data_IF_505240411872
#
_entry.id   IF_505240411872
#
_cell.length_a   1.000
_cell.length_b   1.000
_cell.length_c   1.000
_cell.angle_alpha   90.00
_cell.angle_beta   90.00
_cell.angle_gamma   90.00
#
_symmetry.space_group_name_H-M   'P 1'
#
loop_
_entity.id
_entity.type
_entity.pdbx_description
1 polymer ?
#
# COMPACT_ATOMS: atom_id res chain seq x y z
N UNK A 1 -3.68 -38.66 -10.48
CA UNK A 1 -2.48 -38.99 -9.95
C UNK A 1 -1.33 -38.22 -10.13
N UNK A 2 -1.39 -36.71 -9.45
CA UNK A 2 -0.62 -35.65 -9.43
C UNK A 2 0.82 -35.48 -8.18
N UNK A 3 1.44 -35.97 -8.33
CA UNK A 3 2.67 -36.25 -7.78
C UNK A 3 3.21 -35.09 -6.87
N UNK A 4 3.48 -35.09 -5.72
CA UNK A 4 4.09 -34.83 -4.59
C UNK A 4 5.37 -34.86 -5.04
N UNK A 5 6.39 -33.34 -5.45
CA UNK A 5 7.36 -33.47 -5.41
C UNK A 5 8.18 -32.18 -4.46
N UNK A 6 8.41 -32.65 -3.30
CA UNK A 6 10.04 -31.91 -2.96
C UNK A 6 10.44 -30.51 -3.08
N UNK A 7 10.72 -29.82 -1.76
CA UNK A 7 11.85 -29.08 -1.67
C UNK A 7 13.40 -29.91 -1.86
N UNK A 8 13.48 -29.74 -2.96
CA UNK A 8 14.95 -30.18 -3.03
C UNK A 8 15.84 -28.87 -3.35
N UNK A 9 16.75 -28.85 -2.13
CA UNK A 9 17.81 -27.74 -2.43
C UNK A 9 18.43 -27.70 -3.97
N UNK A 10 18.88 -26.74 -4.70
CA UNK A 10 19.22 -26.54 -5.66
C UNK A 10 20.38 -24.90 -5.26
N UNK A 11 21.28 -25.49 -4.55
CA UNK A 11 22.67 -24.71 -4.22
C UNK A 11 23.68 -25.84 -5.35
N UNK A 12 23.85 -25.57 -6.38
CA UNK A 12 25.10 -25.94 -7.52
C UNK A 12 24.80 -25.49 -8.91
N UNK A 13 24.56 -24.05 -9.21
CA UNK A 13 25.26 -23.21 -10.50
C UNK A 13 24.42 -22.17 -10.71
N UNK A 14 25.12 -21.52 -10.71
CA UNK A 14 25.38 -19.44 -10.63
C UNK A 14 24.28 -19.30 -11.92
N UNK A 15 22.98 -19.75 -12.12
CA UNK A 15 21.75 -19.37 -12.31
C UNK A 15 20.56 -19.28 -11.57
N UNK A 16 20.79 -17.68 -10.98
CA UNK A 16 19.63 -17.61 -9.97
C UNK A 16 18.14 -17.51 -10.89
N UNK A 17 17.46 -18.71 -10.71
CA UNK A 17 16.05 -18.61 -11.32
C UNK A 17 15.09 -17.99 -10.35
N UNK A 18 14.31 -16.89 -10.57
CA UNK A 18 13.52 -16.30 -9.86
C UNK A 18 12.05 -17.61 -9.52
N UNK A 19 11.89 -17.65 -8.00
CA UNK A 19 11.01 -18.41 -7.21
C UNK A 19 9.85 -17.79 -7.24
N UNK A 20 8.69 -18.21 -7.91
CA UNK A 20 7.55 -18.13 -8.21
C UNK A 20 6.31 -19.14 -7.38
N UNK A 21 5.56 -18.02 -6.44
CA UNK A 21 4.76 -19.06 -6.15
C UNK A 21 2.99 -19.02 -6.31
N UNK A 22 2.92 -20.33 -6.39
CA UNK A 22 1.61 -20.33 -6.90
C UNK A 22 1.00 -19.66 -5.66
N UNK A 23 0.16 -19.05 -6.04
CA UNK A 23 -1.17 -18.16 -4.84
C UNK A 23 -2.11 -18.49 -5.18
N UNK A 24 -1.97 -19.87 -5.79
CA UNK A 24 -4.05 -19.97 -6.78
C UNK A 24 -4.94 -18.81 -7.43
N UNK A 25 -4.31 -17.99 -8.03
CA UNK A 25 -4.87 -16.97 -8.43
C UNK A 25 -5.61 -17.62 -10.19
N UNK A 26 -6.10 -17.89 -10.44
CA UNK A 26 -6.54 -18.22 -11.36
C UNK A 26 -6.65 -17.46 -12.49
N UNK A 27 -5.77 -18.14 -14.04
CA UNK A 27 -5.38 -17.19 -15.35
C UNK A 27 -6.14 -16.19 -15.56
N UNK A 28 -6.19 -15.25 -16.41
CA UNK A 28 -7.02 -14.35 -17.43
C UNK A 28 -5.92 -13.62 -17.85
N UNK A 29 -6.77 -13.27 -18.67
CA UNK A 29 -5.67 -12.10 -20.13
C UNK A 29 -6.37 -11.06 -19.56
N UNK A 30 -7.60 -10.45 -18.93
CA UNK A 30 -8.24 -9.59 -18.06
C UNK A 30 -7.16 -8.46 -17.42
N UNK A 31 -7.15 -7.64 -17.82
CA UNK A 31 -6.34 -6.34 -16.71
C UNK A 31 -6.68 -5.07 -16.41
N UNK A 32 -6.36 -4.25 -15.48
CA UNK A 32 -6.43 -3.11 -15.33
C UNK A 32 -5.52 -2.22 -15.69
N UNK A 33 -5.84 -1.34 -16.11
CA UNK A 33 -4.37 0.20 -15.94
C UNK A 33 -4.44 0.77 -14.65
N UNK A 34 -3.18 1.18 -13.87
CA UNK A 34 -3.01 1.39 -12.61
C UNK A 34 -2.18 2.82 -12.72
N UNK A 35 -2.96 3.81 -12.46
CA UNK A 35 -2.20 5.32 -12.51
C UNK A 35 -2.21 5.80 -10.56
N UNK A 36 -1.01 5.94 -10.08
CA UNK A 36 -0.88 6.90 -9.27
C UNK A 36 -0.38 8.03 -8.63
N UNK A 37 -1.49 8.75 -7.68
CA UNK A 37 -1.81 10.10 -7.25
C UNK A 37 -0.87 9.87 -6.11
N UNK A 38 -0.30 11.21 -6.01
CA UNK A 38 0.60 12.05 -5.11
C UNK A 38 -0.26 13.44 -4.78
N UNK A 39 -1.06 13.78 -3.79
CA UNK A 39 -1.36 15.43 -3.35
C UNK A 39 -0.62 16.05 -2.52
N UNK A 40 0.42 15.48 -1.67
CA UNK A 40 1.37 15.91 -0.83
C UNK A 40 1.84 15.33 0.04
N UNK A 41 2.18 15.62 1.22
CA UNK A 41 2.66 14.85 2.21
C UNK A 41 2.44 15.04 3.55
N UNK A 42 2.02 14.06 4.26
CA UNK A 42 1.18 14.41 5.79
C UNK A 42 2.35 14.56 6.79
N UNK A 43 2.56 15.08 7.57
CA UNK A 43 3.56 14.94 8.83
C UNK A 43 3.00 15.30 10.24
N UNK A 44 3.14 14.23 11.04
CA UNK A 44 2.42 14.12 12.14
C UNK A 44 3.51 14.13 13.35
N UNK A 45 3.40 15.30 14.17
CA UNK A 45 4.45 15.94 15.02
C UNK A 45 4.86 15.11 16.28
N UNK A 46 5.71 14.84 16.81
CA UNK A 46 5.81 13.73 17.60
C UNK A 46 4.87 12.44 17.59
N UNK A 47 4.58 12.01 16.61
CA UNK A 47 3.86 11.00 16.59
C UNK A 47 4.42 9.60 16.02
N UNK A 48 5.99 9.69 15.80
CA UNK A 48 6.58 8.68 15.23
C UNK A 48 6.22 7.25 15.81
N UNK A 49 6.56 7.00 17.24
CA UNK A 49 5.60 5.85 17.95
C UNK A 49 4.19 5.07 17.36
N UNK A 50 3.27 5.64 16.81
CA UNK A 50 2.42 5.38 15.97
C UNK A 50 3.05 4.41 14.83
N UNK A 51 4.34 4.88 14.28
CA UNK A 51 4.28 3.78 13.17
C UNK A 51 5.90 3.52 13.35
N UNK A 52 6.46 3.36 14.22
CA UNK A 52 7.68 2.98 14.46
C UNK A 52 8.12 2.70 15.44
N UNK A 53 8.53 1.64 16.67
CA UNK A 53 9.34 1.87 17.19
C UNK A 53 10.90 0.60 17.23
N UNK A 54 12.19 1.15 18.25
CA UNK A 54 12.38 2.49 18.94
C UNK A 54 12.35 3.76 18.02
N UNK A 55 11.18 4.36 18.17
CA UNK A 55 11.67 6.16 17.96
C UNK A 55 12.80 6.32 18.08
N UNK A 56 13.82 7.45 16.84
CA UNK A 56 15.22 7.57 17.08
C UNK A 56 15.41 8.93 17.40
N UNK A 57 16.27 9.37 18.28
CA UNK A 57 16.53 10.79 18.29
C UNK A 57 16.41 11.39 17.17
N UNK A 58 15.51 12.96 17.17
CA UNK A 58 15.44 13.30 15.69
C UNK A 58 14.67 12.92 14.76
N UNK A 59 13.84 12.01 15.16
CA UNK A 59 12.70 11.10 13.61
C UNK A 59 11.14 10.82 14.78
N UNK A 60 11.14 11.51 16.01
CA UNK A 60 9.95 11.57 16.28
C UNK A 60 8.33 12.62 15.19
N UNK A 61 9.02 13.20 14.27
CA UNK A 61 7.90 13.92 13.55
C UNK A 61 7.82 13.27 11.96
N UNK A 62 7.38 11.89 11.85
CA UNK A 62 7.01 11.14 10.60
C UNK A 62 6.85 11.89 9.49
N UNK A 63 7.30 12.14 8.69
CA UNK A 63 6.33 12.95 6.77
C UNK A 63 6.84 11.62 6.17
N UNK A 64 5.43 11.72 5.40
CA UNK A 64 4.64 10.23 4.61
C UNK A 64 4.15 10.60 3.39
N UNK A 65 4.14 10.29 2.25
CA UNK A 65 3.17 10.10 1.43
C UNK A 65 1.85 9.74 1.56
N UNK A 66 0.58 10.08 1.34
CA UNK A 66 -0.69 9.42 0.77
C UNK A 66 -0.81 8.75 -0.77
N UNK A 67 -0.95 7.53 -0.92
CA UNK A 67 -1.14 7.11 -2.31
C UNK A 67 -2.75 6.65 -2.61
N UNK A 68 -3.05 7.08 -3.52
CA UNK A 68 -4.06 6.83 -3.93
C UNK A 68 -4.24 6.70 -5.88
N UNK A 69 -5.14 5.97 -6.29
CA UNK A 69 -4.94 5.29 -7.51
C UNK A 69 -6.06 5.21 -8.40
N UNK A 70 -5.85 5.61 -9.88
CA UNK A 70 -7.01 5.59 -10.93
C UNK A 70 -6.38 4.38 -11.11
N UNK A 71 -7.73 3.69 -11.45
CA UNK A 71 -8.12 2.21 -12.16
C UNK A 71 -8.97 2.28 -13.52
N UNK A 72 -8.44 1.56 -14.80
CA UNK A 72 -9.49 1.23 -15.44
C UNK A 72 -9.51 -0.24 -16.44
N UNK A 73 -10.79 -0.50 -15.93
CA UNK A 73 -10.69 -1.80 -16.40
C UNK A 73 -10.67 -2.09 -17.90
N UNK A 74 -9.89 -2.70 -18.41
CA UNK A 74 -9.54 -2.63 -20.14
C UNK A 74 -10.53 -3.10 -20.86
N UNK A 75 -11.08 -4.58 -20.21
CA UNK A 75 -12.18 -5.11 -21.25
C UNK A 75 -13.46 -4.28 -20.81
N UNK A 76 -14.13 -3.89 -20.32
CA UNK A 76 -15.22 -2.92 -19.98
C UNK A 76 -15.16 -0.93 -20.41
N UNK A 77 -13.73 -0.60 -20.31
CA UNK A 77 -13.15 0.58 -19.90
C UNK A 77 -14.27 1.21 -18.58
N UNK A 78 -14.42 0.35 -17.49
CA UNK A 78 -15.16 0.97 -16.26
C UNK A 78 -13.95 1.15 -16.15
N UNK A 79 -14.21 3.22 -15.08
CA UNK A 79 -13.16 4.00 -14.06
C UNK A 79 -13.60 4.03 -12.75
N UNK A 80 -12.24 3.68 -11.88
CA UNK A 80 -12.92 3.30 -10.39
C UNK A 80 -11.37 4.06 -10.37
N UNK A 81 -11.46 4.74 -8.46
CA UNK A 81 -10.36 4.92 -7.86
C UNK A 81 -10.33 3.87 -7.02
N UNK A 82 -9.49 3.96 -5.95
CA UNK A 82 -8.73 3.18 -4.98
C UNK A 82 -8.20 4.27 -3.81
N UNK A 83 -8.76 4.45 -2.70
CA UNK A 83 -8.23 5.87 -1.87
C UNK A 83 -8.80 7.08 -3.03
N UNK A 84 -8.67 8.21 -1.59
CA UNK A 84 -8.57 10.06 -2.58
C UNK A 84 -7.48 10.51 -1.68
N UNK A 85 -6.81 10.02 -1.26
CA UNK A 85 -5.88 10.80 0.29
C UNK A 85 -6.51 11.62 0.81
N UNK A 86 -5.81 12.72 1.42
CA UNK A 86 -6.60 13.71 2.19
C UNK A 86 -7.26 14.27 1.39
N UNK A 87 -8.21 15.43 1.53
CA UNK A 87 -8.89 16.36 1.00
C UNK A 87 -8.29 17.68 1.66
N UNK A 88 -8.54 18.46 0.33
CA UNK A 88 -7.63 19.84 0.16
C UNK A 88 -7.96 21.01 1.26
N UNK A 89 -9.33 20.61 1.32
CA UNK A 89 -10.15 21.55 2.84
C UNK A 89 -10.53 20.47 3.63
N UNK A 90 -9.10 20.18 4.42
CA UNK A 90 -9.06 19.12 5.65
C UNK A 90 -9.61 19.83 7.18
N UNK A 91 -9.99 21.19 6.88
CA UNK A 91 -10.51 21.86 8.25
C UNK A 91 -11.86 21.71 7.97
N UNK A 92 -12.78 21.26 7.14
CA UNK A 92 -14.19 20.60 6.55
C UNK A 92 -14.34 19.47 7.46
N UNK A 93 -13.37 18.40 7.54
CA UNK A 93 -13.74 17.41 8.43
C UNK A 93 -14.15 17.22 9.10
N UNK A 94 -15.40 15.90 9.66
CA UNK A 94 -16.08 16.06 11.33
C UNK A 94 -14.76 16.99 12.46
N UNK A 95 -15.66 17.92 13.57
CA UNK A 95 -14.89 18.66 14.22
C UNK A 95 -13.61 17.84 15.29
N UNK A 96 -14.15 16.59 15.40
CA UNK A 96 -12.85 15.47 16.05
C UNK A 96 -11.70 14.95 14.75
N UNK A 97 -11.86 15.29 14.15
CA UNK A 97 -10.93 15.31 12.87
C UNK A 97 -10.10 16.68 12.46
N UNK A 98 -10.85 17.53 12.14
CA UNK A 98 -10.50 18.86 12.23
C UNK A 98 -9.61 19.60 13.38
N UNK A 99 -9.81 18.32 14.44
CA UNK A 99 -8.99 18.87 15.74
C UNK A 99 -7.47 18.26 15.38
N UNK A 100 -6.89 17.64 14.99
CA UNK A 100 -5.81 16.88 14.46
C UNK A 100 -4.83 18.08 13.91
N UNK A 101 -5.54 18.89 12.97
CA UNK A 101 -4.81 19.35 12.18
C UNK A 101 -4.75 21.48 12.87
N UNK A 102 -6.05 21.62 13.26
CA UNK A 102 -5.78 22.85 14.13
C UNK A 102 -5.55 22.91 15.30
N UNK A 103 -4.69 21.38 15.98
CA UNK A 103 -4.22 21.83 16.97
C UNK A 103 -2.42 21.42 16.54
N UNK A 104 -2.75 21.00 15.25
CA UNK A 104 -0.71 21.19 14.76
C UNK A 104 0.08 19.62 14.86
N UNK A 105 -1.17 18.74 15.50
CA UNK A 105 -0.37 17.52 15.85
C UNK A 105 -0.56 16.42 13.69
N UNK A 106 -1.33 17.21 13.07
CA UNK A 106 -1.13 16.55 11.80
C UNK A 106 -0.90 17.98 11.55
N UNK A 107 0.25 18.20 10.02
CA UNK A 107 0.12 19.29 9.24
C UNK A 107 0.44 18.99 7.69
N UNK A 108 -0.33 19.25 6.61
CA UNK A 108 0.14 18.56 5.24
C UNK A 108 0.78 20.05 4.62
N UNK A 109 1.80 19.51 3.75
CA UNK A 109 2.38 19.59 2.67
C UNK A 109 1.33 19.48 1.85
N UNK A 110 0.32 19.58 1.66
CA UNK A 110 -0.24 19.47 0.05
C UNK A 110 0.43 19.93 -0.87
N UNK A 111 0.28 19.88 -1.89
CA UNK A 111 -0.01 20.08 -3.79
C UNK A 111 -1.72 21.30 -3.25
N UNK A 112 -1.18 22.03 -4.01
CA UNK A 112 -2.57 22.63 -4.04
C UNK A 112 -4.13 22.21 -4.92
N UNK A 113 -4.08 20.69 -4.58
CA UNK A 113 -5.17 20.24 -5.58
C UNK A 113 -5.30 18.32 -4.98
N UNK A 114 -6.31 18.49 -4.96
CA UNK A 114 -6.93 16.65 -4.78
C UNK A 114 -7.13 16.10 -5.24
N UNK A 115 -7.38 14.83 -5.28
CA UNK A 115 -7.48 13.47 -6.26
C UNK A 115 -8.74 14.27 -7.46
N UNK A 116 -9.75 14.68 -6.77
CA UNK A 116 -10.57 15.30 -7.63
C UNK A 116 -10.52 16.27 -8.67
N UNK A 117 -9.78 16.96 -8.32
CA UNK A 117 -8.95 17.78 -9.05
C UNK A 117 -8.04 17.72 -10.14
N UNK A 118 -6.87 16.55 -9.44
CA UNK A 118 -6.06 15.82 -10.19
C UNK A 118 -6.90 15.05 -11.38
N UNK A 119 -7.97 13.90 -11.17
CA UNK A 119 -8.47 13.73 -12.42
C UNK A 119 -8.99 14.44 -13.42
N UNK A 120 -9.84 15.51 -13.03
CA UNK A 120 -10.07 16.91 -13.34
C UNK A 120 -9.05 17.64 -14.87
N UNK A 121 -8.13 17.79 -14.20
CA UNK A 121 -6.69 18.29 -15.04
C UNK A 121 -5.93 17.57 -16.13
N UNK A 122 -6.19 16.31 -15.52
CA UNK A 122 -6.21 15.04 -16.28
C UNK A 122 -7.02 14.45 -17.84
N UNK A 123 -7.77 15.33 -17.86
CA UNK A 123 -9.25 15.33 -18.96
C UNK A 123 -10.19 14.39 -18.39
N UNK A 124 -10.20 14.07 -16.89
CA UNK A 124 -11.02 12.91 -16.68
C UNK A 124 -11.95 13.67 -15.86
N UNK A 125 -13.61 13.68 -16.51
CA UNK A 125 -14.91 13.92 -15.61
C UNK A 125 -15.33 13.00 -14.52
N UNK A 126 -15.82 13.57 -13.40
CA UNK A 126 -15.75 13.08 -12.33
C UNK A 126 -17.18 11.96 -12.73
N UNK A 127 -17.98 12.33 -13.07
CA UNK A 127 -18.88 11.22 -14.20
C UNK A 127 -18.74 10.19 -14.38
N UNK A 128 -17.27 10.01 -14.78
CA UNK A 128 -16.78 8.98 -15.57
C UNK A 128 -16.64 8.02 -14.16
N UNK A 129 -16.01 8.20 -13.65
CA UNK A 129 -15.74 7.48 -12.39
C UNK A 129 -17.40 6.91 -11.89
N UNK A 130 -17.28 5.24 -11.99
CA UNK A 130 -17.56 4.47 -11.44
C UNK A 130 -18.41 4.06 -10.47
N UNK A 131 -17.39 3.85 -9.59
CA UNK A 131 -16.91 3.65 -7.96
C UNK A 131 -15.38 4.42 -7.38
N UNK A 132 -15.87 4.63 -6.02
CA UNK A 132 -14.56 4.86 -5.46
C UNK A 132 -14.71 3.69 -4.57
N UNK A 133 -13.23 3.09 -4.28
CA UNK A 133 -13.02 2.00 -3.18
C UNK A 133 -12.14 2.48 -1.55
N UNK A 134 -12.61 2.40 -0.74
CA UNK A 134 -11.69 2.60 0.31
C UNK A 134 -11.10 1.47 0.44
N UNK A 135 -9.64 1.51 1.19
CA UNK A 135 -9.17 0.36 1.94
C UNK A 135 -9.68 0.40 3.13
N UNK A 136 -9.78 1.68 3.77
CA UNK A 136 -10.51 1.88 5.03
C UNK A 136 -10.86 3.54 5.09
N UNK A 137 -11.61 3.73 6.50
CA UNK A 137 -12.22 5.10 6.60
C UNK A 137 -11.55 5.98 7.14
N UNK A 138 -9.99 6.04 7.29
CA UNK A 138 -9.48 7.18 7.95
C UNK A 138 -9.39 8.40 7.24
N UNK A 139 -9.22 9.50 7.76
CA UNK A 139 -9.28 10.92 6.87
C UNK A 139 -8.49 11.39 5.64
N UNK A 140 -7.13 10.36 5.47
CA UNK A 140 -5.82 10.49 4.21
C UNK A 140 -6.29 9.63 3.58
N UNK A 141 -7.78 8.68 3.53
CA UNK A 141 -7.89 8.01 2.13
C UNK A 141 -9.09 8.51 1.78
N UNK A 142 -10.06 8.97 2.58
CA UNK A 142 -11.40 9.25 1.69
C UNK A 142 -11.86 10.45 1.77
N UNK A 143 -10.54 11.32 1.12
CA UNK A 143 -10.81 12.58 0.14
C UNK A 143 -12.01 13.22 0.49
N UNK A 144 -12.52 13.93 -0.77
CA UNK A 144 -12.99 15.12 -0.95
C UNK A 144 -14.79 14.53 -1.75
N UNK A 145 -15.21 13.51 -1.12
CA UNK A 145 -16.52 12.70 -2.31
C UNK A 145 -17.65 13.74 -2.69
N UNK A 146 -17.72 14.75 -1.61
CA UNK A 146 -18.54 15.68 -2.08
C UNK A 146 -18.60 16.46 -3.43
N UNK A 147 -17.28 15.91 -4.08
CA UNK A 147 -16.97 16.57 -6.04
C UNK A 147 -17.75 15.45 -6.88
N UNK A 148 -17.74 14.21 -6.42
CA UNK A 148 -18.25 13.47 -7.39
C UNK A 148 -19.78 13.39 -7.64
N UNK A 149 -20.27 12.96 -9.09
CA UNK A 149 -21.47 13.69 -9.08
C UNK A 149 -22.65 12.30 -8.56
N UNK A 150 -22.77 12.64 -7.41
CA UNK A 150 -23.96 12.47 -6.11
C UNK A 150 -23.76 12.53 -4.99
N UNK A 151 -23.91 14.12 -5.21
CA UNK A 151 -23.25 15.13 -4.09
C UNK A 151 -24.09 15.09 -2.86
N UNK A 152 -23.84 14.14 -1.77
CA UNK A 152 -24.50 14.99 -0.33
C UNK A 152 -23.49 14.71 0.71
N UNK A 153 -23.65 15.79 1.66
CA UNK A 153 -22.61 16.81 2.38
C UNK A 153 -22.20 15.69 3.52
N UNK A 154 -22.00 14.54 3.64
CA UNK A 154 -21.09 13.53 4.39
C UNK A 154 -20.77 12.73 3.40
N UNK A 155 -19.69 11.69 3.91
CA UNK A 155 -18.85 10.74 3.19
C UNK A 155 -19.82 9.44 2.58
N UNK A 156 -20.73 9.43 3.73
CA UNK A 156 -21.44 8.15 3.63
C UNK A 156 -23.02 8.44 3.49
N UNK A 157 -23.12 9.45 3.81
CA UNK A 157 -24.96 10.31 3.51
C UNK A 157 -25.19 10.37 1.99
N UNK A 158 -26.31 9.12 1.75
CA UNK A 158 -26.59 9.59 0.12
C UNK A 158 -25.81 8.84 -0.90
N UNK A 159 -24.37 8.51 -0.41
CA UNK A 159 -24.14 7.06 -1.63
C UNK A 159 -24.54 6.26 -1.24
N UNK A 160 -24.21 5.37 -2.16
CA UNK A 160 -25.13 3.49 -2.31
C UNK A 160 -24.05 3.10 -1.55
N UNK A 161 -23.29 2.75 0.16
CA UNK A 161 -22.46 2.67 0.28
C UNK A 161 -22.21 0.94 0.27
N UNK A 162 -21.43 0.17 -0.08
CA UNK A 162 -21.86 -1.44 -0.48
C UNK A 162 -20.57 -1.82 1.19
N UNK A 163 -20.36 -2.32 1.50
CA UNK A 163 -19.40 -2.93 2.67
C UNK A 163 -19.42 -4.22 1.71
N UNK A 164 -18.35 -4.96 1.69
CA UNK A 164 -17.56 -5.70 0.98
C UNK A 164 -17.88 -6.92 2.04
N UNK A 165 -18.68 -8.17 1.40
CA UNK A 165 -19.04 -9.81 2.67
C UNK A 165 -17.86 -10.71 2.41
N UNK A 166 -16.38 -10.58 2.82
CA UNK A 166 -15.36 -11.24 2.67
C UNK A 166 -15.61 -12.82 3.46
N UNK A 167 -17.13 -13.46 4.47
CA UNK A 167 -17.38 -14.47 4.55
C UNK A 167 -18.04 -15.16 3.49
N UNK A 168 -18.86 -14.41 2.43
CA UNK A 168 -19.19 -15.21 1.35
C UNK A 168 -18.19 -15.45 0.53
N UNK A 169 -16.80 -14.99 0.00
CA UNK A 169 -15.73 -15.13 -0.61
C UNK A 169 -15.27 -16.64 -0.80
N UNK A 170 -15.33 -16.99 -2.30
CA UNK A 170 -14.70 -18.58 -2.64
C UNK A 170 -13.33 -18.70 -2.94
N UNK A 171 -12.36 -17.52 -3.02
CA UNK A 171 -11.39 -17.21 -3.14
C UNK A 171 -10.38 -17.22 -2.32
N UNK A 172 -9.45 -17.62 -1.97
CA UNK A 172 -8.15 -17.14 -1.07
C UNK A 172 -6.85 -16.93 -1.91
N UNK A 173 -6.03 -15.95 -1.51
CA UNK A 173 -4.63 -15.87 -2.06
C UNK A 173 -3.52 -15.62 -0.64
N UNK A 174 -2.73 -16.14 -0.79
CA UNK A 174 -1.94 -16.01 0.50
C UNK A 174 -2.51 -16.33 1.78
N UNK A 175 -3.91 -17.19 1.76
CA UNK A 175 -4.27 -17.30 3.18
C UNK A 175 -5.34 -15.92 3.41
N UNK A 176 -5.45 -15.11 2.46
CA UNK A 176 -6.33 -13.61 2.58
C UNK A 176 -7.53 -14.22 1.63
N UNK A 177 -9.01 -13.80 2.04
CA UNK A 177 -10.51 -14.00 1.57
C UNK A 177 -10.11 -13.17 0.56
N UNK A 178 -10.66 -13.36 -0.88
CA UNK A 178 -10.68 -12.65 -1.93
C UNK A 178 -11.72 -13.00 -2.89
N UNK A 179 -12.14 -11.15 -3.54
CA UNK A 179 -13.35 -11.04 -3.81
C UNK A 179 -13.12 -10.61 -5.22
N UNK A 180 -13.58 -11.42 -6.18
CA UNK A 180 -12.97 -10.96 -7.98
C UNK A 180 -14.14 -9.93 -8.41
N UNK A 181 -14.14 -8.87 -8.00
CA UNK A 181 -14.90 -7.41 -8.25
C UNK A 181 -15.86 -7.73 -10.17
N UNK A 182 -15.16 -7.95 -10.84
CA UNK A 182 -15.18 -8.35 -12.09
C UNK A 182 -15.35 -9.57 -12.47
N UNK A 183 -15.40 -10.63 -11.75
CA UNK A 183 -15.54 -11.86 -12.30
C UNK A 183 -14.80 -12.60 -13.18
N UNK A 184 -13.58 -11.71 -13.50
CA UNK A 184 -12.67 -12.00 -14.70
C UNK A 184 -11.01 -12.32 -14.21
N UNK A 185 -10.98 -11.85 -12.85
CA UNK A 185 -9.80 -11.93 -12.42
C UNK A 185 -8.78 -10.82 -13.06
N UNK A 186 -9.45 -9.60 -13.33
CA UNK A 186 -8.85 -8.69 -13.13
C UNK A 186 -8.16 -7.72 -12.08
N UNK A 187 -9.43 -7.77 -11.35
CA UNK A 187 -9.60 -6.76 -9.84
C UNK A 187 -9.73 -7.80 -8.58
N UNK A 188 -8.67 -7.44 -7.74
CA UNK A 188 -9.22 -8.70 -6.72
C UNK A 188 -9.08 -8.03 -5.55
N UNK A 189 -10.43 -8.03 -4.34
CA UNK A 189 -10.29 -6.91 -2.88
C UNK A 189 -9.85 -8.26 -2.54
N UNK A 190 -8.95 -7.90 -1.20
CA UNK A 190 -8.35 -9.06 0.02
C UNK A 190 -9.05 -8.71 1.03
N UNK A 191 -9.43 -9.55 1.89
CA UNK A 191 -9.78 -9.57 3.27
C UNK A 191 -8.16 -9.09 4.07
N UNK A 192 -7.80 -7.82 4.26
CA UNK A 192 -6.59 -7.68 5.28
C UNK A 192 -6.98 -6.68 6.58
N UNK A 193 -7.36 -7.51 7.84
CA UNK A 193 -7.78 -7.30 9.05
C UNK A 193 -6.93 -6.40 9.30
N UNK A 194 -6.83 -5.80 10.88
CA UNK A 194 -5.94 -5.27 12.03
C UNK A 194 -5.54 -3.66 11.80
N UNK A 195 -5.85 -2.96 10.84
CA UNK A 195 -5.40 -2.18 11.22
C UNK A 195 -6.82 -1.00 11.56
N UNK A 196 -7.63 -0.85 11.01
CA UNK A 196 -9.07 -0.71 11.91
C UNK A 196 -10.34 -1.86 11.18
N UNK A 197 -11.05 -2.03 11.66
CA UNK A 197 -12.17 -2.41 11.50
C UNK A 197 -12.92 -2.10 9.92
N UNK A 198 -12.75 -3.34 8.98
CA UNK A 198 -13.36 -3.44 7.18
C UNK A 198 -11.90 -2.74 6.89
N UNK A 199 -10.58 -2.72 7.42
CA UNK A 199 -9.81 -2.70 6.12
C UNK A 199 -9.48 -3.81 5.34
N UNK A 200 -9.46 -3.64 4.67
CA UNK A 200 -9.13 -3.86 2.79
C UNK A 200 -7.92 -3.75 2.26
N UNK A 201 -7.51 -4.54 1.31
CA UNK A 201 -6.42 -4.23 0.43
C UNK A 201 -6.69 -4.68 -1.26
N UNK A 202 -6.39 -4.70 -1.95
CA UNK A 202 -6.49 -5.25 -3.55
C UNK A 202 -5.09 -5.73 -4.44
N UNK A 203 -5.51 -6.44 -5.34
CA UNK A 203 -4.81 -6.69 -6.57
C UNK A 203 -5.09 -6.24 -7.35
N UNK A 204 -4.61 -5.78 -7.93
CA UNK A 204 -4.89 -5.32 -9.76
C UNK A 204 -3.73 -5.87 -10.85
N UNK A 205 -3.99 -6.77 -11.67
CA UNK A 205 -3.74 -7.33 -12.61
C UNK A 205 -3.35 -6.69 -13.84
N UNK A 206 -1.98 -6.31 -13.93
CA UNK A 206 -1.56 -5.21 -14.86
C UNK A 206 -1.00 -5.42 -15.96
N UNK A 207 -0.83 -7.14 -16.01
CA UNK A 207 0.25 -7.98 -17.32
C UNK A 207 -1.05 -9.62 -16.88
N UNK A 208 -1.32 -10.13 -17.79
CA UNK A 208 -1.58 -11.50 -17.42
C UNK A 208 -0.66 -11.95 -16.48
N UNK A 209 0.08 -12.23 -16.40
CA UNK A 209 1.33 -12.76 -15.44
C UNK A 209 1.59 -11.64 -14.39
N UNK A 210 1.49 -10.31 -14.23
CA UNK A 210 2.18 -9.52 -13.01
C UNK A 210 1.10 -8.47 -12.54
N UNK A 211 1.02 -8.28 -11.23
CA UNK A 211 0.21 -7.52 -10.33
C UNK A 211 0.63 -5.90 -9.57
N UNK A 212 -0.23 -5.57 -8.95
CA UNK A 212 0.05 -4.07 -8.68
C UNK A 212 -0.65 -4.59 -6.93
N UNK A 213 -0.37 -4.80 -5.94
CA UNK A 213 -0.82 -4.69 -4.87
C UNK A 213 -0.86 -3.16 -4.41
N UNK A 214 -2.44 -2.75 -4.00
CA UNK A 214 -2.95 -2.07 -3.45
C UNK A 214 -2.97 -2.18 -2.12
N UNK A 215 -2.01 -1.73 -1.41
CA UNK A 215 -1.67 -1.93 0.13
C UNK A 215 -2.87 -1.65 0.99
N UNK A 216 -3.17 -0.44 0.86
CA UNK A 216 -3.82 0.81 2.23
C UNK A 216 -2.96 0.32 3.08
N UNK A 217 -3.48 0.53 4.30
CA UNK A 217 -2.36 1.07 5.43
C UNK A 217 -2.22 -0.62 6.46
N UNK A 218 -2.16 -1.53 5.66
CA UNK A 218 -1.70 -3.23 6.05
C UNK A 218 0.00 -2.55 6.56
N UNK A 219 0.57 -2.15 5.86
CA UNK A 219 1.71 -1.54 7.41
C UNK A 219 1.88 -0.17 6.52
N UNK A 220 2.93 0.75 7.12
CA UNK A 220 3.61 2.39 6.35
C UNK A 220 4.70 2.37 6.20
N UNK A 221 5.57 1.44 6.42
CA UNK A 221 7.20 1.19 6.20
C UNK A 221 7.25 0.10 5.82
N UNK A 222 8.00 0.21 4.62
CA UNK A 222 8.68 -1.24 4.32
C UNK A 222 9.45 -1.82 4.67
N UNK A 223 9.78 -1.24 5.63
CA UNK A 223 10.64 -1.54 6.71
C UNK A 223 10.23 -3.05 7.88
N UNK A 224 8.61 -2.87 7.78
CA UNK A 224 8.20 -3.73 8.44
C UNK A 224 7.79 -5.23 7.43
N UNK A 225 7.96 -5.27 6.18
CA UNK A 225 7.63 -5.95 5.26
C UNK A 225 9.09 -6.85 5.01
N UNK A 226 10.16 -5.77 4.99
CA UNK A 226 11.27 -6.42 4.55
C UNK A 226 12.30 -6.26 5.49
N UNK A 227 13.67 -6.49 5.47
CA UNK A 227 14.00 -8.22 4.90
C UNK A 227 13.23 -9.16 5.85
N UNK A 228 12.44 -10.08 4.92
CA UNK A 228 12.29 -11.48 5.79
C UNK A 228 13.18 -12.69 5.14
N UNK A 229 12.99 -13.91 5.61
CA UNK A 229 13.17 -15.13 4.65
C UNK A 229 12.70 -15.36 3.65
N UNK A 230 11.62 -15.13 3.05
CA UNK A 230 10.88 -15.25 1.53
C UNK A 230 11.03 -14.11 0.82
N UNK A 231 12.26 -13.11 1.12
CA UNK A 231 12.79 -12.41 0.37
C UNK A 231 13.85 -12.87 -0.37
N UNK A 232 14.62 -13.53 0.24
CA UNK A 232 16.31 -13.95 0.33
C UNK A 232 16.41 -14.79 -1.10
N UNK A 233 14.79 -15.75 -1.22
CA UNK A 233 15.10 -16.25 -2.53
C UNK A 233 15.14 -15.51 -4.12
N UNK A 234 14.53 -14.64 -3.76
CA UNK A 234 14.29 -13.65 -5.13
C UNK A 234 15.08 -12.47 -5.20
N UNK A 235 15.27 -11.81 -3.72
CA UNK A 235 16.09 -10.99 -3.55
C UNK A 235 16.92 -11.12 -2.75
N UNK A 236 17.99 -11.12 -2.21
CA UNK A 236 18.69 -11.39 -1.44
C UNK A 236 19.61 -9.97 -0.98
N UNK A 237 19.32 -9.67 0.59
CA UNK A 237 19.43 -8.60 1.39
C UNK A 237 21.08 -8.21 0.91
N UNK A 238 21.03 -7.40 0.65
CA UNK A 238 22.26 -6.50 0.80
C UNK A 238 23.30 -6.58 1.52
N UNK A 239 24.45 -7.27 1.70
CA UNK A 239 25.45 -7.77 3.03
C UNK A 239 25.61 -6.47 4.08
N UNK A 240 26.06 -5.21 3.49
CA UNK A 240 25.98 -4.13 4.17
C UNK A 240 24.85 -3.67 4.71
N UNK A 241 23.20 -3.81 4.35
CA UNK A 241 21.72 -3.61 4.68
C UNK A 241 21.83 -4.36 6.02
N UNK A 242 22.39 -6.01 6.23
CA UNK A 242 22.16 -6.93 7.13
C UNK A 242 22.68 -6.33 8.24
N UNK A 243 24.04 -6.17 8.38
CA UNK A 243 24.82 -5.12 9.74
C UNK A 243 24.30 -4.36 9.74
N UNK A 244 23.68 -2.78 9.21
CA UNK A 244 22.65 -2.10 9.36
C UNK A 244 21.46 -2.51 10.74
N UNK A 245 20.79 -3.20 9.64
CA UNK A 245 19.36 -3.44 10.15
C UNK A 245 19.33 -4.52 11.22
N UNK A 246 20.42 -5.24 11.60
CA UNK A 246 20.21 -6.38 12.70
C UNK A 246 19.68 -6.30 14.26
N UNK A 247 20.24 -4.86 14.48
CA UNK A 247 19.91 -4.54 15.34
C UNK A 247 19.10 -3.40 15.67
N UNK A 248 18.55 -2.71 14.65
CA UNK A 248 17.33 -1.59 14.81
C UNK A 248 15.92 -1.69 14.20
N UNK A 249 15.42 -2.75 13.94
CA UNK A 249 14.11 -3.12 14.14
C UNK A 249 13.22 -3.82 15.09
N UNK A 250 12.55 -2.76 15.54
CA UNK A 250 11.67 -3.80 16.33
C UNK A 250 11.10 -5.01 15.72
N UNK A 251 10.41 -5.80 16.29
CA UNK A 251 9.63 -7.13 15.72
C UNK A 251 8.62 -6.81 16.46
N UNK A 252 8.28 -5.89 17.89
CA UNK A 252 7.25 -5.58 18.12
C UNK A 252 7.03 -4.74 18.12
N UNK A 253 5.31 -5.09 17.35
CA UNK A 253 4.76 -3.71 16.43
C UNK A 253 4.11 -2.92 16.40
N UNK A 254 4.20 -1.77 15.45
CA UNK A 254 3.76 -0.51 15.04
C UNK A 254 2.30 -0.71 15.12
N UNK A 255 2.33 0.31 16.52
CA UNK A 255 0.77 0.39 17.33
C UNK A 255 0.49 1.69 17.44
N UNK A 256 -0.48 2.28 16.69
CA UNK A 256 -0.71 3.70 17.27
C UNK A 256 -1.76 3.83 18.41
N UNK A 257 -1.48 4.04 19.35
CA UNK A 257 -2.21 4.28 21.11
C UNK A 257 -3.94 4.95 20.78
N UNK A 258 -3.88 5.52 19.20
CA UNK A 258 -5.22 5.90 18.97
C UNK A 258 -5.89 5.36 18.42
N UNK A 259 -5.73 4.09 17.54
CA UNK A 259 -6.75 3.41 16.74
C UNK A 259 -7.32 2.71 17.86
N UNK A 260 -8.54 2.74 18.67
CA UNK A 260 -9.52 2.32 19.22
C UNK A 260 -9.99 1.03 18.79
N UNK A 261 -10.29 1.02 17.69
CA UNK A 261 -10.72 0.18 16.95
C UNK A 261 -9.87 -1.17 15.88
N UNK A 262 -8.42 -1.01 16.12
CA UNK A 262 -7.69 -1.50 15.40
C UNK A 262 -7.07 -2.86 16.11
N UNK A 263 -6.99 -4.13 15.43
CA UNK A 263 -6.19 -5.66 16.20
C UNK A 263 -4.82 -5.72 15.54
N UNK A 264 -3.61 -5.39 16.70
CA UNK A 264 -2.70 -5.75 16.22
C UNK A 264 -1.97 -7.30 15.56
N UNK A 265 -2.34 -8.10 16.14
CA UNK A 265 -2.47 -9.56 15.94
C UNK A 265 -2.88 -9.71 14.92
N UNK A 266 -4.33 -9.12 14.31
CA UNK A 266 -4.88 -9.09 13.08
C UNK A 266 -4.07 -8.58 11.55
N UNK A 267 -3.56 -7.49 12.11
CA UNK A 267 -2.74 -6.77 11.33
C UNK A 267 -1.52 -7.26 11.41
N UNK A 268 -0.54 -8.04 11.78
CA UNK A 268 0.42 -8.67 11.48
C UNK A 268 0.19 -9.82 10.73
N UNK A 269 -0.80 -10.64 10.67
CA UNK A 269 -1.01 -11.39 10.08
C UNK A 269 -0.86 -10.64 8.90
N UNK A 270 -2.01 -9.71 8.44
CA UNK A 270 -2.37 -9.40 7.52
C UNK A 270 -1.09 -8.87 6.46
N UNK A 271 -0.08 -8.29 7.08
CA UNK A 271 1.11 -7.83 6.96
C UNK A 271 1.87 -8.94 6.65
N UNK A 272 2.45 -9.98 7.31
CA UNK A 272 3.13 -11.11 6.92
C UNK A 272 2.04 -11.77 5.65
N UNK A 273 1.11 -12.13 5.22
CA UNK A 273 -0.05 -12.17 3.62
C UNK A 273 0.71 -11.09 2.92
N UNK A 274 0.88 -10.30 3.32
CA UNK A 274 0.96 -9.06 2.11
C UNK A 274 2.45 -9.18 1.42
N UNK A 275 3.26 -9.54 2.47
CA UNK A 275 4.72 -10.02 2.30
C UNK A 275 5.05 -11.14 1.52
N UNK A 276 4.41 -11.51 1.37
CA UNK A 276 4.15 -12.97 0.65
C UNK A 276 4.32 -12.71 -0.78
N UNK A 277 3.24 -11.71 -1.30
CA UNK A 277 3.31 -11.42 -2.53
C UNK A 277 4.16 -10.44 -2.72
N UNK A 278 4.71 -9.54 -2.15
CA UNK A 278 6.05 -9.01 -2.37
C UNK A 278 7.55 -9.62 -2.01
N UNK A 279 7.44 -10.66 -1.76
CA UNK A 279 8.57 -11.42 -1.98
C UNK A 279 8.43 -12.24 -3.30
N UNK A 280 7.59 -12.03 -4.21
CA UNK A 280 7.29 -12.75 -5.41
C UNK A 280 7.49 -11.61 -6.65
N UNK A 281 8.46 -11.98 -7.71
CA UNK A 281 9.20 -11.11 -9.19
C UNK A 281 7.84 -11.00 -9.65
N UNK A 282 6.67 -11.61 -9.50
CA UNK A 282 5.30 -11.01 -10.75
C UNK A 282 4.17 -9.98 -9.83
N UNK A 283 4.83 -9.58 -8.26
CA UNK A 283 3.76 -8.64 -7.44
C UNK A 283 4.32 -7.10 -7.12
N UNK A 284 3.92 -6.01 -7.38
CA UNK A 284 4.75 -5.20 -6.97
C UNK A 284 3.87 -4.37 -5.64
N UNK A 285 4.13 -4.49 -4.98
CA UNK A 285 3.63 -4.26 -3.41
C UNK A 285 3.77 -2.34 -3.23
N UNK A 286 2.48 -1.71 -2.94
CA UNK A 286 2.67 -0.13 -2.55
C UNK A 286 1.40 -0.35 -1.77
N UNK A 287 1.93 0.22 -0.14
CA UNK A 287 1.63 0.77 0.34
C UNK A 287 0.79 2.38 0.45
N UNK A 288 -0.01 2.72 1.44
CA UNK A 288 -0.12 4.24 1.27
C UNK A 288 0.82 5.30 2.03
N UNK A 289 1.10 4.81 2.42
CA UNK A 289 2.37 5.71 3.07
C UNK A 289 4.25 5.48 3.29
N UNK A 290 4.03 4.68 1.85
CA UNK A 290 5.58 3.89 1.76
C UNK A 290 6.32 4.98 0.70
N UNK A 291 7.03 5.88 2.00
CA UNK A 291 7.59 6.62 1.53
C UNK A 291 9.17 6.53 1.37
N UNK A 292 9.32 5.48 0.85
CA UNK A 292 10.52 4.96 0.04
C UNK A 292 10.00 4.39 -1.33
N UNK A 293 9.32 4.86 -1.74
CA UNK A 293 8.89 4.49 -3.41
C UNK A 293 8.39 6.00 -4.20
N UNK A 294 7.91 7.21 -3.02
CA UNK A 294 7.69 8.53 -3.35
C UNK A 294 8.62 9.57 -4.10
N UNK A 295 10.09 9.24 -4.63
CA UNK A 295 10.82 9.82 -5.49
C UNK A 295 10.77 9.09 -7.02
N UNK A 296 10.00 7.73 -7.06
CA UNK A 296 10.39 6.87 -7.76
C UNK A 296 9.54 6.03 -8.69
N UNK A 297 7.74 6.42 -7.69
CA UNK A 297 6.09 6.30 -8.79
C UNK A 297 6.19 6.99 -9.68
N UNK A 298 5.74 6.72 -10.83
CA UNK A 298 5.54 7.09 -12.25
C UNK A 298 4.08 7.77 -11.91
N UNK A 299 3.83 8.87 -11.28
CA UNK A 299 2.61 9.79 -11.02
C UNK A 299 1.75 9.88 -12.20
N UNK A 300 0.56 9.99 -11.73
CA UNK A 300 -0.50 10.28 -12.72
C UNK A 300 -0.28 11.49 -13.10
N UNK A 301 -0.21 11.80 -15.07
CA UNK A 301 -0.68 10.70 -15.54
C UNK A 301 -0.21 9.82 -16.39
N UNK A 302 1.20 9.21 -15.80
CA UNK A 302 1.43 8.12 -16.28
C UNK A 302 1.07 6.89 -15.45
N UNK A 303 1.49 5.71 -16.47
CA UNK A 303 0.89 4.23 -16.19
C UNK A 303 1.91 3.05 -15.17
N UNK A 304 1.38 2.81 -14.17
CA UNK A 304 2.32 1.85 -13.30
C UNK A 304 2.39 0.36 -13.78
N UNK A 305 1.45 0.14 -15.05
CA UNK A 305 1.64 -1.10 -15.55
C UNK A 305 2.99 -1.92 -15.94
N UNK A 306 3.67 -0.92 -16.11
CA UNK A 306 5.12 -1.42 -17.13
C UNK A 306 6.03 -1.17 -15.69
N UNK A 307 5.59 -1.36 -14.49
CA UNK A 307 6.69 -1.50 -13.58
C UNK A 307 7.34 -2.96 -13.47
N UNK A 308 7.34 -4.30 -13.57
CA UNK A 308 8.31 -4.95 -13.82
C UNK A 308 9.41 -4.71 -15.31
N UNK A 309 8.80 -4.27 -16.31
CA UNK A 309 9.91 -4.33 -17.24
C UNK A 309 10.87 -2.90 -17.54
N UNK A 310 10.09 -1.84 -16.49
CA UNK A 310 11.13 -0.57 -16.07
C UNK A 310 12.06 -1.19 -15.20
N UNK A 311 12.06 -2.23 -14.30
CA UNK A 311 12.90 -2.57 -13.38
C UNK A 311 12.26 -2.16 -12.08
N UNK A 312 11.01 -1.41 -11.67
CA UNK A 312 10.92 0.01 -11.04
C UNK A 312 10.90 -1.14 -9.35
N UNK A 313 10.60 -2.28 -9.36
CA UNK A 313 10.58 -3.04 -7.91
C UNK A 313 11.89 -3.30 -7.06
N UNK A 314 12.64 -3.94 -8.22
CA UNK A 314 14.31 -4.24 -8.49
C UNK A 314 15.06 -3.23 -7.72
N UNK A 315 14.80 -1.62 -8.43
CA UNK A 315 15.47 -0.78 -8.01
C UNK A 315 15.14 0.17 -6.53
N UNK A 316 13.57 0.00 -6.38
CA UNK A 316 13.36 0.16 -5.40
C UNK A 316 13.20 -0.45 -3.91
N UNK A 317 13.34 -1.74 -4.32
CA UNK A 317 13.33 -2.92 -2.93
C UNK A 317 13.90 -1.84 -1.89
N UNK A 318 14.78 -1.52 -1.59
CA UNK A 318 15.94 -1.54 -0.47
C UNK A 318 15.87 -0.16 -0.43
N UNK A 319 15.31 0.77 -1.29
CA UNK A 319 15.48 2.40 -1.11
C UNK A 319 14.84 2.61 0.71
N UNK A 320 14.03 2.08 1.20
CA UNK A 320 13.97 2.11 2.90
C UNK A 320 14.85 2.00 3.68
N UNK A 321 16.42 1.27 3.38
CA UNK A 321 17.67 1.05 3.96
C UNK A 321 18.46 2.17 3.50
N UNK A 322 18.36 3.57 2.79
CA UNK A 322 19.09 4.38 2.81
C UNK A 322 18.76 5.64 3.39
N UNK A 323 20.10 5.88 4.66
CA UNK A 323 19.79 6.99 5.08
C UNK A 323 19.36 8.27 4.46
N UNK A 324 19.60 8.72 3.57
CA UNK A 324 19.26 10.05 2.85
C UNK A 324 17.46 9.82 2.89
N UNK A 325 17.16 8.31 2.77
CA UNK A 325 15.63 8.07 2.49
C UNK A 325 15.06 8.42 3.68
N UNK A 326 13.46 9.33 3.02
CA UNK A 326 12.40 9.29 4.56
C UNK A 326 12.20 8.18 4.98
N UNK A 327 11.85 7.16 4.25
CA UNK A 327 11.87 5.93 5.42
C UNK A 327 12.57 5.43 5.98
N UNK A 328 14.10 5.80 6.24
CA UNK A 328 14.57 5.19 7.08
C UNK A 328 14.77 5.35 7.97
N UNK A 329 14.45 4.30 9.31
CA UNK A 329 14.20 4.13 10.34
C UNK A 329 15.21 3.39 11.42
N UNK A 330 16.38 2.81 10.63
CA UNK A 330 17.50 2.36 11.26
C UNK A 330 18.79 3.28 12.17
N UNK A 331 18.99 2.82 13.43
CA UNK A 331 19.93 3.19 14.19
C UNK A 331 21.28 3.37 12.84
N UNK A 332 22.03 4.43 13.12
CA UNK A 332 23.18 4.52 12.44
C UNK A 332 24.05 3.49 13.04
N UNK A 333 24.94 2.89 12.89
CA UNK A 333 25.97 1.44 12.89
C UNK A 333 26.90 2.64 14.19
N UNK A 334 26.59 2.19 15.03
CA UNK A 334 27.52 2.71 16.46
C UNK A 334 28.92 1.90 15.30
N UNK A 335 30.04 3.69 15.70
CA UNK A 335 30.82 3.53 14.83
C UNK A 335 31.94 2.36 16.33
N UNK A 336 31.78 1.16 15.65
CA UNK A 336 33.32 0.35 16.49
C UNK A 336 34.45 1.03 15.87
N UNK A 337 34.70 2.30 16.51
CA UNK A 337 35.85 2.69 16.38
C UNK A 337 36.59 2.04 17.45
N UNK A 338 37.99 -0.05 16.79
CA UNK A 338 38.62 -0.17 17.81
C UNK A 338 39.72 0.84 18.55
#
# INVERSE_FOLDING_TARGET
MRVLSTLFLAFLAGETHALYRDFGIPASNSVVDVRVFNTGFSTLVNEAHAFTLPVLPGRETPTFPIYAFLLEHKTSGTRFVWDLEIRKDHLSFAPSVAQFFTSGVVTIASADKDVPELLQDGGIALDTIDNVFWSHSHFDHIGDMSKFPTPLAFDFVGHNVTKIDFEAANLTFSGMKAVDYFGDGSFYLLDSPGHISGHMAALARVTPTSFVSLGGDTFHNAAEARPRPQFQLNYPCPAHLVEEIKSSVSTDYFWSPYSRDGDPVAAQVSLEKIATFDSDPDFFVVVAHDASLQESLPYFPESLNNWKETHLKDNTLWNFANQTNPAFVFSPAVNHTM
#
